data_IF_751471897720
#
_entry.id   IF_751471897720
#
_cell.length_a   1.000
_cell.length_b   1.000
_cell.length_c   1.000
_cell.angle_alpha   90.00
_cell.angle_beta   90.00
_cell.angle_gamma   90.00
#
_symmetry.space_group_name_H-M   'P 1'
#
loop_
_entity.id
_entity.type
_entity.pdbx_description
1 polymer ?
#
# COMPACT_ATOMS: atom_id res chain seq x y z
N UNK A 1 13.54 -23.36 -45.76
CA UNK A 1 13.02 -21.86 -45.10
C UNK A 1 13.13 -22.09 -44.00
N UNK A 2 13.86 -21.22 -43.09
CA UNK A 2 14.20 -21.56 -41.35
C UNK A 2 13.00 -20.92 -41.10
N UNK A 3 12.17 -21.38 -40.07
CA UNK A 3 11.19 -20.93 -39.17
C UNK A 3 11.97 -20.22 -38.12
N UNK A 4 11.63 -18.95 -37.98
CA UNK A 4 12.53 -18.22 -36.53
C UNK A 4 11.45 -18.21 -36.01
N UNK A 5 11.72 -19.20 -34.88
CA UNK A 5 11.08 -18.49 -33.34
C UNK A 5 11.09 -17.76 -33.25
N UNK A 6 10.04 -16.60 -33.45
CA UNK A 6 10.11 -15.33 -32.07
C UNK A 6 9.51 -15.85 -30.98
N UNK A 7 10.93 -15.62 -30.12
CA UNK A 7 10.58 -15.32 -28.55
C UNK A 7 9.19 -14.61 -28.29
N UNK A 8 8.55 -15.17 -27.33
CA UNK A 8 7.44 -14.54 -26.86
C UNK A 8 8.22 -13.70 -25.79
N UNK A 9 7.27 -12.11 -26.04
CA UNK A 9 7.91 -11.19 -25.32
C UNK A 9 7.63 -11.31 -23.78
N UNK A 10 8.57 -10.97 -23.18
CA UNK A 10 8.80 -11.42 -21.57
C UNK A 10 7.56 -10.85 -20.98
N UNK A 11 7.67 -11.91 -19.78
CA UNK A 11 5.63 -11.29 -19.10
C UNK A 11 6.25 -10.10 -18.39
N UNK A 12 4.91 -9.15 -18.41
CA UNK A 12 5.20 -7.93 -17.94
C UNK A 12 5.70 -8.15 -16.50
N UNK A 13 6.40 -7.33 -15.92
CA UNK A 13 7.06 -7.66 -14.86
C UNK A 13 5.74 -8.05 -13.80
N UNK A 14 5.87 -8.64 -13.41
CA UNK A 14 4.97 -8.52 -11.94
C UNK A 14 5.25 -7.38 -11.39
N UNK A 15 5.09 -5.77 -11.12
CA UNK A 15 5.09 -5.39 -9.81
C UNK A 15 4.59 -6.46 -8.52
N UNK A 16 5.82 -6.95 -7.87
CA UNK A 16 5.58 -7.67 -7.16
C UNK A 16 5.07 -6.61 -5.80
N UNK A 17 3.67 -6.97 -5.75
CA UNK A 17 2.98 -6.03 -4.22
C UNK A 17 3.57 -6.93 -3.46
N UNK A 18 5.09 -6.50 -3.73
CA UNK A 18 6.22 -7.06 -1.76
C UNK A 18 5.36 -6.59 -0.62
N UNK A 19 4.51 -7.37 -0.26
CA UNK A 19 3.39 -6.82 0.82
C UNK A 19 4.57 -7.22 2.07
N UNK A 20 5.65 -5.98 2.05
CA UNK A 20 5.52 -6.17 3.58
C UNK A 20 4.95 -6.71 4.55
N UNK A 21 5.62 -7.52 5.19
CA UNK A 21 4.55 -8.30 6.26
C UNK A 21 4.98 -6.89 7.82
N UNK A 22 5.61 -6.04 7.89
CA UNK A 22 5.94 -4.92 8.36
C UNK A 22 4.56 -3.77 8.08
N UNK A 23 4.15 -3.89 7.25
CA UNK A 23 3.36 -2.59 6.17
C UNK A 23 1.77 -3.50 7.00
N UNK A 24 0.78 -3.17 7.50
CA UNK A 24 -0.52 -3.20 7.88
C UNK A 24 -1.60 -2.16 7.39
N UNK A 25 -2.43 -2.65 6.07
CA UNK A 25 -3.43 -2.03 5.27
C UNK A 25 -4.27 -1.50 6.18
N UNK A 26 -5.06 -0.66 5.97
CA UNK A 26 -5.73 0.30 6.65
C UNK A 26 -7.42 0.08 6.14
N UNK A 27 -7.71 -1.14 5.78
CA UNK A 27 -9.36 -1.20 4.93
C UNK A 27 -8.94 -1.34 4.07
N UNK A 28 -9.87 -0.52 3.16
CA UNK A 28 -10.10 0.16 1.19
C UNK A 28 -9.32 1.68 1.46
N UNK A 29 -8.58 2.07 2.50
CA UNK A 29 -8.89 3.73 2.29
C UNK A 29 -7.12 4.35 1.77
N UNK A 30 -6.52 3.56 1.17
CA UNK A 30 -5.41 3.60 0.35
C UNK A 30 -4.24 4.26 1.45
N UNK A 31 -3.97 3.80 2.74
CA UNK A 31 -3.39 4.19 3.98
C UNK A 31 -3.03 3.11 4.53
N UNK A 32 -1.82 2.90 4.88
CA UNK A 32 -0.91 1.99 6.15
C UNK A 32 -0.26 2.46 6.81
N UNK A 33 -0.24 1.44 8.38
CA UNK A 33 0.63 1.18 9.32
C UNK A 33 2.17 1.02 8.92
N UNK A 34 3.25 1.67 8.53
CA UNK A 34 4.40 0.63 8.48
C UNK A 34 5.17 0.78 9.71
N UNK A 35 5.61 -0.40 10.06
CA UNK A 35 6.08 -0.64 11.38
C UNK A 35 7.78 -0.54 10.72
N UNK A 36 8.27 0.68 11.86
CA UNK A 36 9.51 0.58 11.47
C UNK A 36 10.57 -0.04 12.66
N UNK A 37 12.12 -0.39 12.34
CA UNK A 37 12.87 -1.17 13.27
C UNK A 37 12.77 -1.09 14.74
N UNK A 38 12.45 0.09 14.72
CA UNK A 38 12.49 0.50 16.28
C UNK A 38 11.82 0.03 17.16
N UNK A 39 10.45 -0.24 16.20
CA UNK A 39 8.84 -0.76 16.78
C UNK A 39 8.26 0.14 16.71
N UNK A 40 8.69 1.54 16.23
CA UNK A 40 7.49 2.44 16.12
C UNK A 40 6.77 2.53 14.80
N UNK A 41 5.42 2.76 14.95
CA UNK A 41 4.79 3.11 13.51
C UNK A 41 4.45 4.07 13.43
N UNK A 42 4.69 3.91 11.83
CA UNK A 42 4.09 5.27 10.85
C UNK A 42 2.91 5.19 9.90
N UNK A 43 1.87 6.40 9.84
CA UNK A 43 0.84 6.69 8.65
C UNK A 43 1.50 6.82 7.59
N UNK A 44 1.45 5.74 6.46
CA UNK A 44 1.86 6.27 4.95
C UNK A 44 0.62 5.83 4.27
N UNK A 45 0.66 6.57 2.87
CA UNK A 45 -0.25 6.65 1.91
C UNK A 45 0.65 5.29 0.91
N UNK A 46 -0.63 4.59 0.38
CA UNK A 46 0.38 3.97 -0.84
C UNK A 46 -0.20 4.42 -1.68
N UNK A 47 0.65 4.58 -3.00
CA UNK A 47 0.38 5.23 -4.01
C UNK A 47 -0.34 3.80 -5.04
N UNK A 48 -1.20 4.40 -6.28
CA UNK A 48 -1.20 2.80 -7.26
C UNK A 48 0.01 2.53 -8.17
N UNK A 49 0.94 3.09 -7.60
CA UNK A 49 2.55 2.79 -8.63
C UNK A 49 2.93 2.25 -7.70
N UNK A 50 2.74 1.56 -6.44
CA UNK A 50 3.65 0.99 -5.12
C UNK A 50 4.52 2.25 -4.30
N UNK A 51 4.29 3.77 -4.56
CA UNK A 51 5.18 4.07 -4.26
C UNK A 51 4.78 4.70 -2.59
N UNK A 52 5.30 4.42 -1.50
CA UNK A 52 4.96 4.91 -0.05
C UNK A 52 5.71 6.37 0.64
N UNK A 53 4.75 6.92 0.51
CA UNK A 53 4.87 8.55 1.52
C UNK A 53 4.11 8.71 2.70
N UNK A 54 4.69 9.31 3.49
CA UNK A 54 4.16 9.59 4.41
C UNK A 54 3.10 10.44 4.29
N UNK A 55 1.57 10.22 4.75
CA UNK A 55 0.84 10.34 4.79
C UNK A 55 0.60 11.75 4.99
N UNK A 56 -0.17 12.54 4.30
CA UNK A 56 -0.35 13.96 4.44
C UNK A 56 -1.69 14.52 4.47
N UNK A 57 -2.45 14.62 5.41
CA UNK A 57 -4.16 14.24 5.65
C UNK A 57 -4.59 16.02 5.64
N UNK A 58 -5.03 16.25 4.65
CA UNK A 58 -5.73 17.94 4.58
C UNK A 58 -6.38 17.96 6.14
N UNK A 59 -6.91 19.14 6.78
CA UNK A 59 -7.56 19.60 7.52
C UNK A 59 -8.85 18.96 7.46
N UNK A 60 -9.19 19.48 5.73
CA UNK A 60 -10.58 19.08 5.57
C UNK A 60 -11.18 17.94 5.43
N UNK A 61 -10.34 17.09 5.45
CA UNK A 61 -10.50 15.36 5.76
C UNK A 61 -10.34 14.30 6.63
N UNK A 62 -9.42 15.23 7.85
CA UNK A 62 -9.13 14.94 9.18
C UNK A 62 -9.80 14.41 9.59
N UNK A 63 -10.99 14.81 9.94
CA UNK A 63 -12.50 14.23 10.71
C UNK A 63 -12.72 12.90 10.13
N UNK A 64 -13.14 12.87 8.95
CA UNK A 64 -13.43 11.97 8.62
C UNK A 64 -12.91 10.74 8.32
N UNK A 65 -11.68 10.83 8.20
CA UNK A 65 -10.49 10.14 8.14
C UNK A 65 -9.75 9.56 9.66
N UNK A 66 -10.49 10.54 10.38
CA UNK A 66 -10.13 9.79 12.04
C UNK A 66 -10.96 8.94 12.56
N UNK A 67 -12.70 8.85 12.04
CA UNK A 67 -13.60 8.45 12.29
C UNK A 67 -13.44 6.97 11.31
N UNK A 68 -13.27 7.25 10.23
CA UNK A 68 -12.80 5.65 9.26
C UNK A 68 -11.67 5.13 9.65
N UNK A 69 -10.91 5.55 10.47
CA UNK A 69 -9.71 4.60 11.06
C UNK A 69 -10.01 4.46 11.98
N UNK A 70 -10.94 4.57 13.39
CA UNK A 70 -11.60 4.03 14.14
C UNK A 70 -12.13 3.08 13.74
N UNK A 71 -13.38 3.12 13.13
CA UNK A 71 -14.45 2.42 12.29
C UNK A 71 -13.56 1.00 12.24
N UNK A 72 -12.68 0.99 11.33
CA UNK A 72 -11.82 0.29 10.67
C UNK A 72 -11.15 -0.93 11.55
N UNK A 73 -10.38 -0.22 12.85
CA UNK A 73 -9.75 -0.67 13.92
C UNK A 73 -10.53 -0.98 14.70
N UNK A 74 -11.53 -0.63 15.31
CA UNK A 74 -11.99 -1.29 16.08
C UNK A 74 -13.25 -2.05 15.87
N UNK A 75 -13.32 -2.70 14.97
CA UNK A 75 -13.40 -3.89 14.31
C UNK A 75 -12.64 -4.67 14.34
N UNK A 76 -11.50 -4.67 14.71
CA UNK A 76 -10.37 -5.40 14.54
C UNK A 76 -9.99 -6.11 15.86
N UNK A 77 -11.49 -6.58 16.18
CA UNK A 77 -11.42 -7.49 17.66
C UNK A 77 -11.29 -8.57 17.90
#
# INVERSE_FOLDING_TARGET
MTSQLLDPPAPPEQRKTVFDPRTIMLGLTGYAIRIQEDKSGQLIELHADGEEVLADIPESTLDNFAYSLNDDLGNMR
#
